data_IF_988122884978
#
_entry.id   IF_988122884978
#
_cell.length_a   1.000
_cell.length_b   1.000
_cell.length_c   1.000
_cell.angle_alpha   90.00
_cell.angle_beta   90.00
_cell.angle_gamma   90.00
#
_symmetry.space_group_name_H-M   'P 1'
#
loop_
_entity.id
_entity.type
_entity.pdbx_description
1 polymer ?
#
# COMPACT_ATOMS: atom_id res chain seq x y z
N UNK A 1 -3.42 0.85 16.10
CA UNK A 1 -2.66 0.15 15.14
C UNK A 1 -1.09 0.25 15.12
N UNK A 2 -0.84 -0.68 14.36
CA UNK A 2 0.97 -1.12 14.31
C UNK A 2 0.83 -1.01 13.07
N UNK A 3 1.57 0.14 12.25
CA UNK A 3 2.01 -0.22 10.91
C UNK A 3 3.85 -0.66 10.64
N UNK A 4 3.48 -1.49 9.71
CA UNK A 4 5.05 -2.00 9.67
C UNK A 4 5.23 -1.56 7.96
N UNK A 5 6.87 -1.16 8.25
CA UNK A 5 7.02 -0.39 6.32
C UNK A 5 8.41 -1.31 5.93
N UNK A 6 8.67 -1.80 5.04
CA UNK A 6 9.58 -2.27 4.32
C UNK A 6 10.23 -1.65 2.72
N UNK A 7 10.90 -2.19 2.85
CA UNK A 7 11.33 -2.16 1.17
C UNK A 7 11.87 -0.79 0.71
N UNK A 8 12.37 -0.18 1.82
CA UNK A 8 12.88 1.40 1.32
C UNK A 8 14.16 1.72 0.59
N UNK A 9 14.75 -0.05 0.59
CA UNK A 9 15.96 0.29 -0.76
C UNK A 9 15.89 0.18 -1.98
N UNK A 10 14.14 -0.86 -2.33
CA UNK A 10 13.95 -0.51 -3.43
C UNK A 10 13.41 0.59 -4.45
N UNK A 11 13.12 1.45 -3.17
CA UNK A 11 13.22 2.73 -3.63
C UNK A 11 14.10 3.77 -4.49
N UNK A 12 15.08 3.57 -3.62
CA UNK A 12 16.33 4.21 -4.18
C UNK A 12 17.54 3.25 -5.02
N UNK A 13 17.34 2.68 -5.98
CA UNK A 13 17.88 1.73 -6.78
C UNK A 13 17.51 2.00 -8.18
N UNK A 14 16.27 2.82 -8.78
CA UNK A 14 16.35 3.07 -10.08
C UNK A 14 16.76 4.89 -9.69
N UNK A 15 17.36 5.32 -9.01
CA UNK A 15 17.79 6.85 -9.20
C UNK A 15 18.88 7.16 -9.91
N UNK A 16 18.71 8.09 -10.65
CA UNK A 16 19.73 8.67 -12.01
C UNK A 16 19.42 10.41 -11.76
N UNK A 17 18.30 10.62 -10.76
CA UNK A 17 18.01 12.26 -10.40
C UNK A 17 17.89 12.43 -9.09
N UNK A 18 18.29 13.88 -8.49
CA UNK A 18 18.15 14.20 -7.44
C UNK A 18 16.75 14.52 -7.03
N UNK A 19 15.83 14.88 -8.09
CA UNK A 19 14.38 14.68 -7.91
C UNK A 19 13.52 13.81 -7.16
N UNK A 20 13.90 12.22 -7.95
CA UNK A 20 13.41 11.24 -6.83
C UNK A 20 13.86 10.92 -5.70
N UNK A 21 14.81 11.47 -5.55
CA UNK A 21 15.47 11.06 -3.67
C UNK A 21 14.56 11.82 -3.28
N UNK A 22 14.10 13.09 -3.35
CA UNK A 22 13.58 14.31 -3.07
C UNK A 22 11.97 13.84 -3.02
N UNK A 23 11.25 12.89 -3.84
CA UNK A 23 10.17 12.40 -4.09
C UNK A 23 10.20 11.29 -2.88
N UNK A 24 11.01 10.29 -3.00
CA UNK A 24 10.57 9.48 -1.57
C UNK A 24 11.05 9.96 -0.50
N UNK A 25 11.75 10.90 -0.39
CA UNK A 25 11.65 11.77 1.04
C UNK A 25 10.14 12.06 1.33
N UNK A 26 9.78 13.18 0.70
CA UNK A 26 8.16 13.60 1.00
C UNK A 26 7.51 12.34 0.57
N UNK A 27 7.26 11.52 0.23
CA UNK A 27 6.67 10.16 0.32
C UNK A 27 6.67 9.34 1.52
N UNK A 28 7.92 9.56 2.62
CA UNK A 28 8.12 9.06 3.48
C UNK A 28 7.66 9.82 4.91
N UNK A 29 7.94 11.18 4.12
CA UNK A 29 7.31 12.35 5.59
C UNK A 29 5.73 12.23 5.73
N UNK A 30 4.78 11.97 4.37
CA UNK A 30 3.63 11.65 4.03
C UNK A 30 3.60 10.18 4.67
N UNK A 31 3.88 8.90 4.98
CA UNK A 31 3.38 7.60 5.41
C UNK A 31 4.16 7.94 6.92
N UNK A 32 4.98 8.37 7.62
CA UNK A 32 4.85 9.13 9.03
C UNK A 32 4.34 9.84 9.73
N UNK A 33 3.18 10.38 8.85
CA UNK A 33 1.88 10.64 9.73
C UNK A 33 0.98 9.66 9.51
N UNK A 34 0.68 9.25 10.62
CA UNK A 34 -0.06 8.51 10.84
C UNK A 34 -1.29 7.95 10.98
N UNK A 35 -2.26 8.88 11.09
CA UNK A 35 -3.59 9.24 10.87
C UNK A 35 -3.88 9.22 9.16
N UNK A 36 -2.93 9.41 8.16
CA UNK A 36 -3.36 9.86 7.12
C UNK A 36 -3.15 8.41 6.10
N UNK A 37 -2.83 7.10 6.61
CA UNK A 37 -2.88 5.64 5.94
C UNK A 37 -3.46 4.78 6.64
N UNK A 38 -4.15 4.95 8.08
CA UNK A 38 -5.36 4.44 8.75
C UNK A 38 -6.65 4.93 7.77
N UNK A 39 -7.05 6.13 7.40
CA UNK A 39 -8.07 6.48 6.65
C UNK A 39 -8.21 5.68 5.23
N UNK A 40 -7.18 5.48 4.41
CA UNK A 40 -6.89 4.61 3.46
C UNK A 40 -7.60 3.35 3.45
N UNK A 41 -7.00 2.67 4.78
CA UNK A 41 -7.08 1.25 5.43
C UNK A 41 -8.77 1.58 5.69
N UNK A 42 -9.17 2.09 6.35
CA UNK A 42 -10.42 2.33 6.74
C UNK A 42 -11.10 2.28 4.96
N UNK A 43 -11.40 3.12 4.64
CA UNK A 43 -11.80 2.89 3.03
C UNK A 43 -11.66 1.34 2.60
N UNK A 44 -11.00 0.80 2.76
CA UNK A 44 -10.73 -0.88 2.55
C UNK A 44 -11.55 -1.86 2.84
N UNK A 45 -12.63 -1.20 4.82
CA UNK A 45 -13.06 -2.57 5.05
C UNK A 45 -14.72 -2.49 4.24
N UNK A 46 -14.82 -1.74 3.37
CA UNK A 46 -16.22 -1.65 2.71
C UNK A 46 -16.43 -1.87 0.91
N UNK A 47 -15.17 -2.47 0.55
CA UNK A 47 -14.70 -3.16 -0.14
C UNK A 47 -14.21 -4.52 -0.51
N UNK A 48 -15.19 -5.68 -1.47
CA UNK A 48 -14.47 -6.52 -1.85
C UNK A 48 -13.16 -6.54 -3.11
N UNK A 49 -12.11 -6.83 -2.89
CA UNK A 49 -10.85 -7.08 -4.21
C UNK A 49 -10.22 -6.02 -3.87
N UNK A 50 -9.04 -6.01 -4.61
CA UNK A 50 -8.16 -4.68 -5.04
C UNK A 50 -8.40 -3.28 -4.97
N UNK A 51 -8.17 -2.52 -4.78
CA UNK A 51 -7.97 -1.09 -4.83
C UNK A 51 -6.88 -0.20 -5.10
N UNK A 52 -6.96 0.45 -6.18
CA UNK A 52 -5.59 1.28 -6.99
C UNK A 52 -6.10 2.78 -6.40
N UNK A 53 -4.93 3.32 -5.56
CA UNK A 53 -5.43 5.25 -5.68
C UNK A 53 -4.26 5.50 -6.29
N UNK A 54 -4.53 6.46 -7.18
CA UNK A 54 -3.12 6.84 -8.26
C UNK A 54 -3.22 8.56 -7.61
N UNK A 55 -1.70 8.92 -7.56
CA UNK A 55 -1.49 10.43 -7.46
C UNK A 55 -2.47 11.02 -6.35
N UNK A 56 -2.86 12.15 -6.95
CA UNK A 56 -3.58 13.50 -6.11
C UNK A 56 -5.37 13.06 -5.63
N UNK A 57 -5.79 11.85 -6.05
CA UNK A 57 -7.07 11.33 -5.37
C UNK A 57 -7.11 11.65 -3.76
N UNK A 58 -6.06 12.01 -3.01
CA UNK A 58 -5.76 12.22 -1.87
C UNK A 58 -4.41 13.18 -1.86
N UNK A 59 -4.91 14.00 0.15
CA UNK A 59 -3.62 14.74 -0.04
C UNK A 59 -2.07 14.35 0.50
N UNK A 60 -2.04 13.23 0.56
CA UNK A 60 -0.73 12.13 0.89
C UNK A 60 -0.10 11.75 -0.24
N UNK A 61 -0.47 12.05 -1.27
CA UNK A 61 0.37 11.29 -2.49
C UNK A 61 0.48 12.10 -3.94
N UNK A 62 -0.52 13.65 -3.59
CA UNK A 62 -0.30 14.72 -4.58
C UNK A 62 1.36 15.20 -4.89
N UNK A 63 2.29 15.38 -3.58
CA UNK A 63 3.01 15.95 -3.93
C UNK A 63 4.09 14.77 -3.84
N UNK A 64 4.23 13.33 -3.53
CA UNK A 64 5.31 12.49 -3.99
C UNK A 64 4.94 11.88 -5.52
N UNK A 65 3.99 12.26 -5.78
CA UNK A 65 3.73 11.66 -7.65
C UNK A 65 3.84 9.92 -7.80
N UNK A 66 3.19 9.72 -6.11
CA UNK A 66 3.02 8.06 -5.81
C UNK A 66 1.46 7.48 -6.12
N UNK A 67 1.54 5.92 -6.39
CA UNK A 67 0.52 5.56 -6.03
C UNK A 67 0.26 3.99 -4.92
N UNK A 68 -1.09 3.80 -4.52
CA UNK A 68 -1.40 2.71 -3.78
C UNK A 68 -2.26 1.40 -4.06
N UNK A 69 -1.44 0.21 -4.62
CA UNK A 69 -2.58 -0.88 -4.74
C UNK A 69 -2.45 -1.55 -3.38
N UNK A 70 -3.65 -1.86 -2.96
CA UNK A 70 -3.91 -2.33 -1.62
C UNK A 70 -4.96 -3.34 -1.92
N UNK A 71 -4.97 -4.50 -1.06
CA UNK A 71 -5.77 -5.91 -0.98
C UNK A 71 -6.06 -6.24 0.48
N UNK A 72 -7.94 -5.93 0.73
CA UNK A 72 -7.92 -6.53 2.25
C UNK A 72 -7.64 -7.83 2.44
N UNK A 73 -7.21 -8.15 3.99
CA UNK A 73 -7.29 -10.07 4.10
C UNK A 73 -8.11 -9.74 5.01
N UNK A 74 -8.87 -10.70 5.05
CA UNK A 74 -9.58 -11.69 5.90
C UNK A 74 -9.50 -12.42 6.97
N UNK A 75 -9.86 -12.71 7.63
CA UNK A 75 -9.88 -13.87 9.14
C UNK A 75 -11.62 -15.05 8.33
N UNK A 76 -11.18 -16.35 9.18
CA UNK A 76 -12.23 -17.09 8.78
C UNK A 76 -13.75 -17.06 8.43
N UNK A 77 -13.76 -15.72 9.62
CA UNK A 77 -15.26 -15.43 10.01
C UNK A 77 -15.60 -13.80 8.72
N UNK A 78 -14.86 -14.08 7.58
CA UNK A 78 -14.83 -13.26 6.29
C UNK A 78 -14.73 -11.35 7.65
N UNK A 79 -14.49 -11.22 8.33
CA UNK A 79 -13.53 -9.82 9.12
C UNK A 79 -12.68 -9.79 8.27
N UNK A 80 -12.53 -8.40 7.71
CA UNK A 80 -11.36 -7.47 7.29
C UNK A 80 -10.43 -7.11 8.72
N UNK A 81 -9.22 -8.06 8.89
CA UNK A 81 -7.90 -7.73 9.95
C UNK A 81 -7.03 -7.07 9.76
N UNK A 82 -7.05 -6.80 8.43
CA UNK A 82 -5.81 -5.85 7.89
C UNK A 82 -5.64 -5.91 6.10
N UNK A 83 -4.90 -5.07 5.64
CA UNK A 83 -4.84 -5.06 4.52
C UNK A 83 -3.26 -5.47 4.00
N UNK A 84 -3.15 -5.37 2.98
CA UNK A 84 -1.43 -5.80 1.77
C UNK A 84 -1.59 -4.66 0.93
N UNK A 85 -0.53 -3.75 0.67
CA UNK A 85 -0.50 -2.93 -0.54
C UNK A 85 1.35 -2.37 -0.68
N UNK A 86 1.22 -1.98 -2.05
CA UNK A 86 2.71 -1.93 -2.64
C UNK A 86 1.88 -0.28 -2.89
N UNK A 87 3.44 0.60 -2.47
CA UNK A 87 3.15 1.87 -2.93
C UNK A 87 4.69 1.93 -4.27
N UNK A 88 4.54 2.64 -4.86
CA UNK A 88 5.65 2.99 -6.06
C UNK A 88 5.29 4.34 -6.63
N UNK A 89 5.81 4.74 -7.76
CA UNK A 89 5.66 6.32 -8.86
C UNK A 89 4.11 5.42 -9.87
N UNK A 90 3.44 6.67 -10.19
CA UNK A 90 2.22 6.61 -10.54
C UNK A 90 2.78 5.58 -11.98
N UNK A 91 3.54 5.57 -12.70
CA UNK A 91 3.55 4.55 -13.53
C UNK A 91 3.99 3.29 -13.27
N UNK A 92 2.95 2.21 -12.34
CA UNK A 92 3.05 0.90 -11.91
C UNK A 92 2.65 0.39 -13.36
N UNK A 93 3.21 -0.73 -13.18
CA UNK A 93 2.92 -2.11 -14.33
C UNK A 93 1.77 -3.15 -13.16
N UNK A 94 0.59 -2.39 -13.29
CA UNK A 94 -0.58 -2.29 -12.52
C UNK A 94 -1.24 -4.10 -12.57
N UNK A 95 -0.97 -4.45 -14.25
CA UNK A 95 -1.24 -5.54 -14.67
C UNK A 95 0.04 -6.88 -13.35
N UNK A 96 0.98 -6.59 -13.17
CA UNK A 96 2.17 -7.49 -12.64
C UNK A 96 1.65 -7.29 -11.07
N UNK A 97 1.19 -5.57 -10.36
CA UNK A 97 1.31 -5.69 -9.46
C UNK A 97 0.04 -6.40 -8.93
N UNK A 98 -1.24 -5.85 -9.36
CA UNK A 98 -2.57 -6.26 -8.85
C UNK A 98 -2.43 -7.64 -8.24
N UNK A 99 -2.03 -8.60 -9.42
CA UNK A 99 -2.17 -10.25 -8.72
C UNK A 99 -1.51 -10.50 -7.73
N UNK A 100 -0.66 -9.79 -7.36
CA UNK A 100 0.58 -10.36 -6.54
C UNK A 100 0.13 -9.65 -5.11
N UNK A 101 -0.64 -8.71 -5.03
CA UNK A 101 -1.05 -7.89 -4.08
C UNK A 101 -2.50 -8.85 -3.83
N UNK A 102 -3.08 -8.76 -4.93
CA UNK A 102 -4.48 -9.92 -4.03
C UNK A 102 -3.68 -11.13 -3.60
N UNK A 103 -3.13 -12.01 -4.54
CA UNK A 103 -2.53 -13.03 -3.55
C UNK A 103 -1.81 -13.54 -2.24
N UNK A 104 -0.79 -12.15 -1.85
CA UNK A 104 -0.52 -11.76 -0.99
C UNK A 104 -1.71 -11.47 -0.16
N UNK A 105 -2.48 -11.05 -0.24
CA UNK A 105 -3.51 -10.60 0.97
C UNK A 105 -4.55 -11.83 1.30
N UNK A 106 -4.65 -12.56 0.12
CA UNK A 106 -5.46 -14.01 0.67
C UNK A 106 -4.70 -15.07 1.23
N UNK A 107 -2.93 -15.56 1.36
CA UNK A 107 -2.06 -15.84 1.57
C UNK A 107 -2.16 -15.56 3.28
N UNK A 108 -1.79 -14.29 3.30
CA UNK A 108 -1.66 -13.81 4.84
C UNK A 108 -3.07 -14.19 5.48
N UNK A 109 -4.29 -14.13 4.99
CA UNK A 109 -5.40 -14.35 5.56
C UNK A 109 -5.69 -15.61 5.76
N UNK A 110 -5.58 -16.53 5.00
CA UNK A 110 -5.26 -17.74 5.09
C UNK A 110 -4.20 -18.21 6.50
N UNK A 111 -3.03 -17.79 6.64
CA UNK A 111 -1.66 -17.96 7.61
C UNK A 111 -2.49 -17.59 8.88
N UNK A 112 -3.14 -15.83 9.11
CA UNK A 112 -4.03 -16.04 10.34
C UNK A 112 -5.24 -16.99 10.85
N UNK A 113 -6.04 -16.96 9.67
CA UNK A 113 -6.90 -18.18 9.98
C UNK A 113 -6.56 -19.48 10.12
N UNK A 114 -5.32 -20.13 9.72
CA UNK A 114 -5.01 -21.26 9.85
C UNK A 114 -3.91 -21.61 11.45
N UNK A 115 -3.47 -20.41 11.86
CA UNK A 115 -2.21 -20.28 13.13
C UNK A 115 -3.46 -19.46 14.65
N UNK A 116 -4.54 -19.85 14.38
CA UNK A 116 -5.62 -19.43 15.33
C UNK A 116 -5.96 -20.47 15.98
#
# INVERSE_FOLDING_TARGET
>A
ERLIVRGRSHLLEDSEAAEDLERVRTLFDDLERKHDIAEFLELTETGEGVRIFIGSENKLFSLSGSSLVVSPYMNADRKVIGAVGVIGPTRLNYGRIVPIVDYTAQLVGKLISDGG
#
